data_IF_055115595548
#
_entry.id   IF_055115595548
#
_cell.length_a   1.000
_cell.length_b   1.000
_cell.length_c   1.000
_cell.angle_alpha   90.00
_cell.angle_beta   90.00
_cell.angle_gamma   90.00
#
_symmetry.space_group_name_H-M   'P 1'
#
loop_
_entity.id
_entity.type
_entity.pdbx_description
1 polymer ?
#
# COMPACT_ATOMS: atom_id res chain seq x y z
N UNK A 1 28.81 7.52 -31.30
CA UNK A 1 28.70 6.13 -30.13
C UNK A 1 28.75 7.08 -28.92
N UNK A 2 28.63 8.15 -28.39
CA UNK A 2 28.50 8.79 -27.21
C UNK A 2 27.26 9.16 -27.08
N UNK A 3 26.64 9.30 -27.55
CA UNK A 3 25.03 10.39 -27.25
C UNK A 3 23.79 8.91 -27.10
N UNK A 4 24.08 7.44 -27.63
CA UNK A 4 23.03 6.89 -26.91
C UNK A 4 23.46 6.24 -25.78
N UNK A 5 24.53 6.27 -25.06
CA UNK A 5 25.00 5.99 -23.89
C UNK A 5 24.20 7.26 -22.61
N UNK A 6 24.22 8.47 -22.92
CA UNK A 6 23.53 8.97 -22.31
C UNK A 6 22.34 9.30 -22.38
N UNK A 7 21.62 8.71 -23.81
CA UNK A 7 19.86 8.48 -24.18
C UNK A 7 19.64 7.68 -22.82
N UNK A 8 20.79 6.83 -23.01
CA UNK A 8 19.99 5.64 -22.38
C UNK A 8 19.79 5.50 -20.57
N UNK A 9 20.80 6.29 -20.37
CA UNK A 9 21.45 7.14 -18.75
C UNK A 9 19.75 7.67 -18.22
N UNK A 10 19.48 8.59 -19.04
CA UNK A 10 18.14 9.51 -19.03
C UNK A 10 17.20 8.65 -18.98
N UNK A 11 16.91 7.36 -19.48
CA UNK A 11 16.04 6.26 -19.42
C UNK A 11 15.81 5.41 -18.42
N UNK A 12 16.65 5.02 -17.60
CA UNK A 12 17.08 4.15 -16.52
C UNK A 12 15.56 4.78 -15.03
N UNK A 13 15.43 6.06 -15.01
CA UNK A 13 14.02 6.58 -13.54
C UNK A 13 13.08 6.08 -14.24
N UNK A 14 12.96 6.02 -16.29
CA UNK A 14 11.60 5.80 -16.12
C UNK A 14 11.14 4.38 -15.79
N UNK A 15 12.55 3.30 -16.01
CA UNK A 15 12.09 2.03 -15.70
C UNK A 15 12.32 1.82 -14.25
N UNK A 16 12.39 2.61 -13.17
CA UNK A 16 12.26 2.27 -11.74
C UNK A 16 11.03 3.33 -11.15
N UNK A 17 9.85 2.41 -11.46
CA UNK A 17 8.55 2.36 -11.40
C UNK A 17 8.48 1.97 -9.66
N UNK A 18 9.39 2.14 -8.96
CA UNK A 18 8.81 1.75 -7.42
C UNK A 18 7.17 0.74 -7.56
N UNK A 19 7.81 -0.22 -7.05
CA UNK A 19 6.03 -1.34 -6.70
C UNK A 19 6.14 -1.79 -5.61
N UNK A 20 5.29 -0.43 -4.55
CA UNK A 20 4.87 -0.68 -3.12
C UNK A 20 4.21 -2.49 -3.06
N UNK A 21 4.86 -2.68 -2.08
CA UNK A 21 4.08 -3.95 -1.33
C UNK A 21 3.72 -4.14 -0.21
N UNK A 22 3.14 -4.03 -0.03
CA UNK A 22 2.14 -4.11 1.45
C UNK A 22 0.96 -5.36 1.78
N UNK A 23 1.16 -6.43 2.72
CA UNK A 23 0.30 -7.42 2.96
C UNK A 23 -0.69 -6.39 4.51
N UNK A 24 -2.21 -6.51 4.57
CA UNK A 24 -2.83 -5.94 5.46
C UNK A 24 -4.25 -7.11 4.93
N UNK A 25 -4.67 -7.25 6.43
CA UNK A 25 -5.68 -7.81 6.89
C UNK A 25 -7.35 -6.89 6.27
N UNK A 26 -8.22 -7.84 6.26
CA UNK A 26 -9.18 -6.24 5.28
C UNK A 26 -10.06 -7.33 4.83
N UNK A 27 -11.65 -6.75 4.77
CA UNK A 27 -12.96 -7.48 4.03
C UNK A 27 -12.67 -7.78 2.58
N UNK A 28 -13.07 -8.46 2.16
CA UNK A 28 -13.48 -8.87 0.59
C UNK A 28 -14.54 -8.48 -0.06
N UNK A 29 -14.92 -8.38 -1.09
CA UNK A 29 -16.42 -8.24 -1.62
C UNK A 29 -17.28 -8.94 -1.43
N UNK A 30 -17.31 -10.17 -1.02
CA UNK A 30 -17.99 -11.24 -0.10
C UNK A 30 -17.78 -11.11 0.93
N UNK A 31 -17.73 -10.43 1.61
CA UNK A 31 -17.39 -9.63 3.62
C UNK A 31 -16.94 -11.12 4.08
N UNK A 32 -16.20 -11.13 3.43
CA UNK A 32 -14.80 -12.44 4.00
C UNK A 32 -13.61 -11.60 5.00
N UNK A 33 -14.04 -11.88 6.21
CA UNK A 33 -13.59 -11.13 7.60
C UNK A 33 -12.16 -11.41 7.70
N UNK A 34 -11.18 -10.76 7.94
CA UNK A 34 -9.71 -11.35 8.19
C UNK A 34 -9.15 -11.93 7.08
N UNK A 35 -9.34 -11.54 5.61
CA UNK A 35 -8.70 -11.57 4.75
C UNK A 35 -7.42 -11.15 4.29
N UNK A 36 -6.13 -11.99 4.04
CA UNK A 36 -5.18 -11.43 3.73
C UNK A 36 -5.09 -10.70 1.83
N UNK A 37 -5.09 -9.45 2.08
CA UNK A 37 -4.93 -8.21 0.87
C UNK A 37 -3.34 -8.12 0.58
N UNK A 38 -3.25 -7.97 -0.49
CA UNK A 38 -1.70 -7.93 -1.21
C UNK A 38 -1.85 -6.73 -1.79
N UNK A 39 -2.01 -5.49 -1.03
CA UNK A 39 -1.42 -4.11 -1.75
C UNK A 39 -0.41 -3.78 -2.48
N UNK A 40 -0.69 -3.78 -3.89
CA UNK A 40 0.51 -3.49 -4.97
C UNK A 40 0.18 -2.69 -5.44
N UNK A 41 1.12 -1.07 -5.55
CA UNK A 41 0.90 0.11 -6.02
C UNK A 41 2.07 0.66 -6.55
N UNK A 42 1.54 2.19 -7.13
CA UNK A 42 2.95 3.07 -7.55
C UNK A 42 2.91 3.76 -6.34
N UNK A 43 2.26 4.18 -5.25
CA UNK A 43 2.47 4.71 -4.32
C UNK A 43 2.54 4.22 -2.58
N UNK A 44 2.96 4.70 -1.84
CA UNK A 44 3.06 4.16 -0.89
C UNK A 44 1.46 4.03 -0.31
N UNK A 45 1.25 3.10 0.25
CA UNK A 45 0.02 2.26 0.88
C UNK A 45 0.24 2.10 2.03
N UNK A 46 -0.50 2.16 3.28
CA UNK A 46 -0.67 1.67 4.77
C UNK A 46 -1.74 0.93 4.93
N UNK A 47 -1.86 0.09 6.31
CA UNK A 47 -2.92 -1.03 6.34
C UNK A 47 -3.45 0.18 7.11
N UNK A 48 -5.08 -0.42 7.01
CA UNK A 48 -5.95 0.72 7.86
C UNK A 48 -6.73 -0.43 8.88
N UNK A 49 -7.19 0.73 9.84
CA UNK A 49 -8.32 -0.19 10.47
C UNK A 49 -9.43 1.09 11.54
N UNK A 50 -10.68 1.39 10.64
CA UNK A 50 -11.31 2.08 11.49
C UNK A 50 -12.59 1.83 12.38
N UNK A 51 -13.02 2.27 13.35
CA UNK A 51 -13.33 2.60 14.19
C UNK A 51 -14.67 1.41 14.35
N UNK A 52 -15.36 1.21 13.14
CA UNK A 52 -16.37 0.21 12.90
C UNK A 52 -15.97 -1.03 12.44
N UNK A 53 -14.87 -1.24 12.70
CA UNK A 53 -14.06 -2.54 12.60
C UNK A 53 -13.62 -2.86 11.19
N UNK A 54 -13.85 -1.97 10.28
CA UNK A 54 -13.43 -2.29 8.79
C UNK A 54 -11.90 -2.11 8.67
N UNK A 55 -11.05 -2.80 8.32
CA UNK A 55 -9.79 -3.54 7.54
C UNK A 55 -9.36 -3.26 5.98
N UNK A 56 -8.65 -2.75 6.17
CA UNK A 56 -7.86 -3.10 4.81
C UNK A 56 -6.80 -1.95 4.48
N UNK A 57 -6.48 -1.43 2.82
CA UNK A 57 -5.25 -0.83 2.69
C UNK A 57 -5.57 0.14 2.27
N UNK A 58 -4.81 1.21 2.46
CA UNK A 58 -5.06 2.56 1.89
C UNK A 58 -3.81 3.45 2.16
N UNK A 59 -4.44 4.73 0.91
CA UNK A 59 -3.32 5.89 0.91
C UNK A 59 -3.02 6.29 2.02
N UNK A 60 -1.37 6.77 2.07
CA UNK A 60 -1.16 7.43 3.47
C UNK A 60 -1.81 8.96 4.40
N UNK A 61 -2.07 9.53 2.54
CA UNK A 61 -3.13 10.65 3.25
C UNK A 61 -4.38 10.42 4.43
N UNK A 62 -4.89 9.31 4.08
CA UNK A 62 -6.05 8.74 4.55
C UNK A 62 -6.19 8.34 6.16
N UNK A 63 -4.39 8.07 6.20
CA UNK A 63 -4.41 8.09 7.85
C UNK A 63 -4.68 9.26 8.76
N UNK A 64 -4.52 10.29 8.12
CA UNK A 64 -4.79 11.78 9.28
C UNK A 64 -6.20 11.74 9.54
N UNK A 65 -7.42 10.62 8.79
CA UNK A 65 -8.96 10.78 9.19
C UNK A 65 -9.06 10.61 10.18
N UNK A 66 -10.16 10.84 11.35
CA UNK A 66 -10.64 10.75 12.27
C UNK A 66 -11.32 9.27 12.26
N UNK A 67 -11.54 8.63 13.12
CA UNK A 67 -11.85 6.98 12.84
C UNK A 67 -10.86 5.81 12.37
N UNK A 68 -9.94 6.93 12.01
CA UNK A 68 -9.05 5.91 11.27
C UNK A 68 -7.81 5.03 12.16
N UNK A 69 -7.15 4.43 12.19
CA UNK A 69 -5.81 3.98 13.12
C UNK A 69 -5.13 3.36 11.53
N UNK A 70 -3.61 3.27 11.20
CA UNK A 70 -2.79 2.81 10.22
C UNK A 70 -1.60 2.51 10.84
N UNK A 71 -0.93 1.36 10.00
CA UNK A 71 0.11 1.10 10.34
C UNK A 71 0.97 0.79 9.24
N UNK A 72 2.46 0.39 9.26
CA UNK A 72 3.09 0.49 7.76
C UNK A 72 3.91 -1.01 7.69
N UNK A 73 3.55 -1.44 8.38
CA UNK A 73 4.58 -3.08 8.13
C UNK A 73 3.76 -4.12 7.54
N UNK A 74 3.84 -4.90 6.92
CA UNK A 74 2.76 -6.65 6.90
C UNK A 74 2.01 -7.06 8.25
N UNK A 75 0.83 -6.91 7.75
CA UNK A 75 -0.01 -7.31 8.86
C UNK A 75 0.30 -6.73 10.33
N UNK A 76 0.26 -5.90 10.07
CA UNK A 76 -0.20 -4.92 11.44
C UNK A 76 -1.00 -4.60 12.14
N UNK A 77 -2.09 -4.82 11.15
CA UNK A 77 -3.42 -4.56 11.56
C UNK A 77 -4.55 -5.99 12.70
N UNK A 78 -3.49 -6.99 12.39
CA UNK A 78 -4.52 -8.21 12.70
C UNK A 78 -5.18 -8.00 14.65
N UNK A 79 -4.48 -6.69 15.26
CA UNK A 79 -5.17 -6.74 16.53
C UNK A 79 -5.65 -5.64 17.03
N UNK A 80 -6.00 -4.76 15.97
CA UNK A 80 -6.61 -3.12 16.05
C UNK A 80 -8.22 -4.09 16.01
N UNK A 81 -8.87 -4.57 17.05
CA UNK A 81 -10.18 -4.67 17.26
C UNK A 81 -10.96 -3.37 17.92
#
# INVERSE_FOLDING_TARGET
>A
MKFHLVLLLLLLPLCSAEDFYLECYGEDFFMVNNLLLQCRGKVQQACYTRSNGEKGCTRLENCSRLGWSCCHTNRCNAGTS
#
